data_IF_168987191359
#
_entry.id   IF_168987191359
#
_cell.length_a   1.000
_cell.length_b   1.000
_cell.length_c   1.000
_cell.angle_alpha   90.00
_cell.angle_beta   90.00
_cell.angle_gamma   90.00
#
_symmetry.space_group_name_H-M   'P 1'
#
loop_
_entity.id
_entity.type
_entity.pdbx_description
1 polymer ?
#
# COMPACT_ATOMS: atom_id res chain seq x y z
N UNK A 1 -0.62 -10.21 17.16
CA UNK A 1 -0.68 -9.14 16.55
C UNK A 1 -2.22 -8.79 15.58
N UNK A 2 -2.21 -7.55 15.76
CA UNK A 2 -2.96 -6.93 15.25
C UNK A 2 -3.02 -6.24 13.79
N UNK A 3 -4.00 -6.58 12.91
CA UNK A 3 -3.69 -6.45 11.66
C UNK A 3 -5.15 -5.19 11.56
N UNK A 4 -4.32 -3.94 10.76
CA UNK A 4 -5.81 -3.67 9.78
C UNK A 4 -5.35 -3.19 8.74
N UNK A 5 -6.35 -4.03 7.78
CA UNK A 5 -6.74 -4.02 6.58
C UNK A 5 -7.99 -3.01 6.05
N UNK A 6 -6.90 -2.08 5.10
CA UNK A 6 -8.01 -1.18 3.96
C UNK A 6 -8.03 -1.36 2.89
N UNK A 7 -9.68 -1.48 2.77
CA UNK A 7 -9.80 -1.91 1.30
C UNK A 7 -9.24 -0.64 0.44
N UNK A 8 -9.96 -0.57 -0.90
CA UNK A 8 -9.62 0.52 -2.06
C UNK A 8 -9.40 1.97 -1.36
N UNK A 9 -8.23 2.85 -1.67
CA UNK A 9 -7.85 4.04 -1.31
C UNK A 9 -8.47 4.76 -2.54
N UNK A 10 -9.58 5.63 -2.94
CA UNK A 10 -10.57 6.10 -3.68
C UNK A 10 -9.89 7.76 -4.33
N UNK A 11 -8.83 8.07 -5.08
CA UNK A 11 -8.82 9.30 -4.88
C UNK A 11 -8.26 10.16 -3.90
N UNK A 12 -8.63 11.60 -4.03
CA UNK A 12 -8.22 12.84 -2.90
C UNK A 12 -9.12 12.72 -1.93
N UNK A 13 -10.05 11.66 -1.92
CA UNK A 13 -11.63 11.76 -0.67
C UNK A 13 -10.50 10.62 -0.05
N UNK A 14 -10.00 9.45 -0.38
CA UNK A 14 -9.61 8.11 -0.03
C UNK A 14 -8.33 9.04 1.01
N UNK A 15 -7.47 9.14 0.04
CA UNK A 15 -5.90 9.70 0.63
C UNK A 15 -6.35 10.64 1.57
N UNK A 16 -7.25 11.66 1.44
CA UNK A 16 -7.76 12.74 3.06
C UNK A 16 -7.91 12.10 4.22
N UNK A 17 -9.17 11.31 4.18
CA UNK A 17 -9.35 10.53 5.27
C UNK A 17 -8.16 9.29 6.27
N UNK A 18 -7.20 9.16 5.10
CA UNK A 18 -6.21 8.05 5.35
C UNK A 18 -5.31 9.54 6.02
N UNK A 19 -4.86 10.32 5.76
CA UNK A 19 -4.06 11.49 6.26
C UNK A 19 -4.59 11.54 7.72
N UNK A 20 -5.93 12.22 8.33
CA UNK A 20 -6.76 12.68 8.98
C UNK A 20 -6.91 11.91 9.89
N UNK A 21 -6.97 10.46 9.49
CA UNK A 21 -7.68 9.29 10.66
C UNK A 21 -7.04 8.31 11.01
N UNK A 22 -6.09 7.71 10.32
CA UNK A 22 -5.20 6.78 9.90
C UNK A 22 -4.66 7.06 11.24
N UNK A 23 -3.51 7.89 11.54
CA UNK A 23 -2.89 7.37 13.29
C UNK A 23 -3.34 7.39 14.11
N UNK A 24 -4.97 7.94 14.44
CA UNK A 24 -5.88 7.50 15.78
C UNK A 24 -5.99 6.86 15.45
N UNK A 25 -6.21 5.58 14.91
CA UNK A 25 -6.66 4.34 14.32
C UNK A 25 -5.63 3.52 15.19
N UNK A 26 -4.81 3.83 14.38
CA UNK A 26 -3.63 2.80 15.11
C UNK A 26 -2.74 3.41 16.13
N UNK A 27 -2.99 3.97 16.78
CA UNK A 27 -2.96 4.28 18.18
C UNK A 27 -3.95 3.63 19.17
N UNK A 28 -4.99 3.97 18.84
CA UNK A 28 -6.63 3.31 19.86
C UNK A 28 -6.41 1.88 19.69
N UNK A 29 -6.06 1.29 18.39
CA UNK A 29 -6.41 -0.44 18.25
C UNK A 29 -5.27 -0.73 17.99
N UNK A 30 -3.95 -0.02 19.00
CA UNK A 30 -2.63 -1.18 18.90
C UNK A 30 -2.47 -1.55 17.99
N UNK A 31 -2.07 -1.04 16.54
CA UNK A 31 -2.03 -1.88 15.11
C UNK A 31 -0.91 -2.80 15.58
N UNK A 32 -0.37 -3.43 15.06
CA UNK A 32 1.24 -3.88 14.76
C UNK A 32 1.76 -3.80 13.14
N UNK A 33 0.39 -4.46 12.53
CA UNK A 33 0.33 -4.22 11.07
C UNK A 33 -0.57 -3.41 10.09
N UNK A 34 -0.50 -2.31 9.18
CA UNK A 34 -1.09 -1.87 8.52
C UNK A 34 -1.09 -2.00 7.06
N UNK A 35 -1.72 -2.34 6.27
CA UNK A 35 -2.31 -2.83 4.95
C UNK A 35 -3.45 -1.95 4.45
N UNK A 36 -2.99 -1.46 3.14
CA UNK A 36 -3.54 -0.63 2.48
C UNK A 36 -3.85 -1.56 0.84
N UNK A 37 -4.96 -1.55 -0.09
CA UNK A 37 -5.27 -1.03 -1.35
C UNK A 37 -5.00 0.05 -1.42
N UNK A 38 -4.28 0.30 -2.82
CA UNK A 38 -3.85 1.80 -3.41
C UNK A 38 -4.12 1.89 -4.61
N UNK A 39 -4.87 0.69 -5.78
CA UNK A 39 -4.70 0.85 -7.12
C UNK A 39 -5.44 1.93 -7.75
N UNK A 40 -6.32 2.18 -6.85
CA UNK A 40 -7.12 3.55 -7.37
C UNK A 40 -6.80 5.28 -6.57
N UNK A 41 -5.48 5.41 -5.91
CA UNK A 41 -5.42 6.26 -5.34
C UNK A 41 -5.03 7.70 -6.26
N UNK A 42 -4.42 7.47 -7.42
CA UNK A 42 -3.86 8.27 -8.53
C UNK A 42 -5.48 8.82 -9.01
N UNK A 43 -6.07 9.84 -8.77
CA UNK A 43 -7.76 10.40 -9.28
C UNK A 43 -8.31 9.19 -9.91
N UNK A 44 -8.38 8.07 -9.29
CA UNK A 44 -9.54 6.76 -9.24
C UNK A 44 -8.97 5.78 -9.79
N UNK A 45 -7.44 5.91 -10.34
CA UNK A 45 -6.74 5.10 -11.22
C UNK A 45 -5.68 5.04 -10.93
N UNK A 46 -4.46 3.60 -10.49
CA UNK A 46 -3.59 3.63 -10.51
C UNK A 46 -2.72 4.38 -9.08
N UNK A 47 -1.61 3.91 -8.75
CA UNK A 47 -0.44 5.17 -8.21
C UNK A 47 0.27 5.76 -8.51
N UNK A 48 1.14 6.94 -7.70
CA UNK A 48 2.40 7.30 -8.18
C UNK A 48 2.94 7.26 -6.90
N UNK A 49 4.79 7.56 -7.31
CA UNK A 49 5.66 6.97 -6.80
C UNK A 49 5.63 8.19 -5.08
N UNK A 50 4.95 9.32 -5.55
CA UNK A 50 4.86 10.36 -4.46
C UNK A 50 3.48 10.14 -3.37
N UNK A 51 2.20 9.68 -4.16
CA UNK A 51 1.52 9.05 -3.23
C UNK A 51 1.26 7.29 -2.67
N UNK A 52 2.66 6.63 -3.09
CA UNK A 52 2.52 5.55 -2.43
C UNK A 52 3.68 6.54 -0.96
N UNK A 53 4.40 6.98 -1.38
CA UNK A 53 5.50 7.40 -0.45
C UNK A 53 4.71 8.09 0.87
N UNK A 54 3.99 9.02 0.55
CA UNK A 54 2.42 9.67 1.03
C UNK A 54 1.82 8.61 2.15
N UNK A 55 1.56 7.57 1.76
CA UNK A 55 0.49 6.81 2.52
C UNK A 55 1.48 6.02 3.23
N UNK A 56 2.82 5.40 2.63
CA UNK A 56 3.80 4.64 3.57
C UNK A 56 4.03 5.94 5.16
N UNK A 57 4.49 6.96 4.30
CA UNK A 57 4.27 8.28 5.80
C UNK A 57 3.09 8.42 6.12
N UNK A 58 2.20 8.50 6.29
CA UNK A 58 0.79 7.77 7.17
C UNK A 58 0.62 7.08 8.22
N UNK A 59 1.62 5.74 7.72
CA UNK A 59 1.78 4.43 9.03
C UNK A 59 1.13 3.19 8.11
N UNK A 60 0.95 3.14 6.77
CA UNK A 60 0.46 2.40 6.35
C UNK A 60 2.11 1.02 6.02
N UNK A 61 2.04 0.18 6.50
CA UNK A 61 3.44 -0.81 5.93
C UNK A 61 3.15 -1.50 4.43
N UNK A 62 2.48 -2.03 4.20
CA UNK A 62 2.24 -2.47 2.98
C UNK A 62 0.78 -1.99 2.13
N UNK A 63 1.45 -1.61 0.75
CA UNK A 63 0.76 -1.03 -0.78
C UNK A 63 -0.06 -2.36 -1.28
N UNK A 64 -0.59 -3.03 -1.23
CA UNK A 64 -1.51 -4.31 -1.73
C UNK A 64 -2.18 -2.96 -3.07
N UNK A 65 -2.01 -3.28 -4.24
CA UNK A 65 -2.30 -3.13 -5.80
C UNK A 65 -3.59 -4.20 -6.32
N UNK A 66 -4.08 -3.70 -7.18
CA UNK A 66 -5.07 -4.60 -8.05
C UNK A 66 -4.90 -4.30 -9.63
N UNK A 67 -6.10 -4.60 -10.55
CA UNK A 67 -6.17 -4.58 -11.91
C UNK A 67 -5.44 -2.94 -12.41
N UNK A 68 -5.47 -1.84 -11.74
CA UNK A 68 -5.32 -0.72 -12.09
C UNK A 68 -4.00 0.04 -11.69
N UNK A 69 -3.25 -1.15 -11.12
CA UNK A 69 -1.71 -0.79 -10.46
C UNK A 69 -0.69 -0.10 -11.47
N UNK A 70 -0.82 -0.89 -13.23
CA UNK A 70 -0.25 -0.31 -13.63
C UNK A 70 -0.46 1.04 -14.71
N UNK A 71 -1.79 1.84 -13.99
CA UNK A 71 -2.21 2.75 -15.04
C UNK A 71 -0.99 3.87 -15.21
N UNK A 72 -0.37 4.13 -14.19
CA UNK A 72 0.37 5.56 -13.71
C UNK A 72 1.92 4.64 -14.67
N UNK A 73 2.28 5.40 -15.23
CA UNK A 73 3.60 4.67 -15.63
C UNK A 73 4.62 5.29 -15.31
N UNK A 74 4.57 6.32 -14.07
CA UNK A 74 5.66 6.00 -12.85
C UNK A 74 6.05 5.30 -12.09
N UNK A 75 4.74 4.47 -12.22
CA UNK A 75 4.76 3.05 -11.29
C UNK A 75 5.81 2.54 -11.90
N UNK A 76 6.25 1.97 -12.97
CA UNK A 76 7.40 1.01 -13.46
C UNK A 76 8.63 0.93 -12.77
N UNK A 77 9.05 2.46 -12.58
CA UNK A 77 10.63 2.44 -11.93
C UNK A 77 10.09 2.35 -11.19
N UNK A 78 9.74 2.71 -10.19
CA UNK A 78 9.36 2.60 -8.76
C UNK A 78 9.40 1.63 -7.88
N UNK A 79 8.86 0.12 -8.51
CA UNK A 79 8.74 -1.17 -7.91
C UNK A 79 9.80 -1.75 -7.92
N UNK A 80 11.35 -1.42 -8.75
CA UNK A 80 12.34 -1.77 -7.91
C UNK A 80 12.99 -1.15 -6.77
N UNK A 81 12.00 0.25 -6.63
CA UNK A 81 12.88 0.70 -5.36
C UNK A 81 11.72 0.65 -3.95
N UNK A 82 10.98 -0.41 -4.07
CA UNK A 82 9.51 0.28 -3.22
C UNK A 82 9.21 -1.61 -3.02
N UNK A 83 9.82 -2.70 -2.52
CA UNK A 83 9.47 -3.67 -2.33
C UNK A 83 8.69 -4.01 -1.58
N UNK A 84 7.51 -3.18 -1.08
CA UNK A 84 6.46 -2.83 -0.07
C UNK A 84 5.35 -2.33 -0.65
N UNK A 85 5.11 -2.35 -2.62
CA UNK A 85 4.41 -1.96 -3.25
C UNK A 85 4.27 -2.80 -3.78
N UNK A 86 3.17 -3.98 -3.37
CA UNK A 86 2.26 -4.92 -4.05
C UNK A 86 1.52 -5.38 -5.79
N UNK A 87 1.78 -6.09 -6.61
CA UNK A 87 0.96 -5.91 -7.98
C UNK A 87 0.67 -7.05 -7.55
N UNK A 88 -0.80 -7.74 -8.59
CA UNK A 88 -1.39 -9.13 -8.36
C UNK A 88 -0.17 -10.06 -8.38
N UNK A 89 -0.45 -11.41 -8.10
CA UNK A 89 1.11 -12.39 -8.04
C UNK A 89 0.66 -12.93 -9.37
N UNK A 90 -0.30 -13.01 -10.44
CA UNK A 90 -0.42 -13.50 -11.10
C UNK A 90 -0.72 -12.91 -12.46
N UNK A 91 0.13 -11.82 -12.22
CA UNK A 91 1.07 -11.35 -13.83
C UNK A 91 2.31 -12.35 -14.38
N UNK A 92 2.07 -12.03 -15.94
CA UNK A 92 2.73 -12.47 -16.20
C UNK A 92 4.64 -12.44 -15.82
N UNK A 93 5.18 -13.47 -16.12
CA UNK A 93 7.01 -13.16 -15.59
C UNK A 93 7.93 -12.22 -16.23
N UNK A 94 8.76 -11.26 -15.96
CA UNK A 94 8.68 -10.47 -15.80
C UNK A 94 8.15 -8.70 -15.91
N UNK A 95 7.25 -8.98 -15.24
CA UNK A 95 6.57 -7.89 -14.88
C UNK A 95 7.01 -6.99 -13.73
N UNK A 96 7.11 -5.70 -13.82
CA UNK A 96 7.71 -5.45 -12.66
C UNK A 96 6.92 -5.39 -11.06
N UNK A 97 7.65 -5.33 -9.97
CA UNK A 97 6.93 -5.39 -8.45
C UNK A 97 7.20 -6.86 -8.70
N UNK A 98 6.92 -7.15 -7.48
CA UNK A 98 6.24 -8.38 -6.64
C UNK A 98 4.99 -8.21 -6.20
N UNK A 99 4.58 -9.75 -6.21
CA UNK A 99 3.01 -10.37 -5.28
C UNK A 99 3.31 -10.93 -4.04
N UNK A 100 4.48 -10.70 -3.83
CA UNK A 100 4.40 -11.54 -2.65
C UNK A 100 5.62 -10.51 -1.38
N UNK A 101 5.45 -10.11 -0.26
CA UNK A 101 6.44 -9.18 0.71
C UNK A 101 6.76 -9.86 2.44
N UNK A 102 7.76 -10.54 2.56
CA UNK A 102 8.16 -10.80 3.64
C UNK A 102 8.46 -9.98 4.96
N UNK A 103 8.19 -10.01 5.79
CA UNK A 103 8.95 -8.98 7.07
C UNK A 103 8.44 -9.22 8.35
N UNK A 104 8.43 -8.30 9.05
CA UNK A 104 8.60 -8.54 10.31
C UNK A 104 7.34 -7.30 10.66
N UNK A 105 6.16 -7.56 12.02
CA UNK A 105 5.42 -6.34 12.39
C UNK A 105 6.06 -5.75 13.17
N UNK A 106 5.36 -4.87 13.45
CA UNK A 106 6.06 -3.83 14.74
C UNK A 106 6.30 -4.54 16.14
N UNK A 107 5.94 -5.50 16.73
CA UNK A 107 5.64 -6.49 17.66
C UNK A 107 6.66 -7.66 17.43
N UNK A 108 7.35 -7.89 16.39
CA UNK A 108 8.17 -8.74 15.87
C UNK A 108 7.76 -9.61 15.24
N UNK A 109 6.73 -10.22 15.20
CA UNK A 109 6.22 -11.50 14.39
C UNK A 109 6.44 -10.94 13.28
N UNK A 110 6.55 -12.18 12.78
CA UNK A 110 7.02 -12.39 10.92
C UNK A 110 5.66 -12.66 9.91
N UNK A 111 5.97 -11.77 9.06
CA UNK A 111 4.48 -12.52 8.14
C UNK A 111 4.84 -12.28 6.97
N UNK A 112 4.20 -12.29 6.02
CA UNK A 112 4.19 -12.80 4.43
C UNK A 112 2.84 -12.36 3.89
#
# INVERSE_FOLDING_TARGET
MRVLFIGDIVGSPGRRIIHDRLADILAQQQVDLCIANCENSASGFGITPRLADELFEAGIEILSGGNHIFDRKEVFDYFPHQPRLLRPANFPEGAPGSGLYMGAAKNGVRYA
#
